data_IF_056575315595
#
_entry.id   IF_056575315595
#
_cell.length_a   1.000
_cell.length_b   1.000
_cell.length_c   1.000
_cell.angle_alpha   90.00
_cell.angle_beta   90.00
_cell.angle_gamma   90.00
#
_symmetry.space_group_name_H-M   'P 1'
#
loop_
_entity.id
_entity.type
_entity.pdbx_description
1 polymer ?
#
# COMPACT_ATOMS: atom_id res chain seq x y z
N UNK A 1 3.29 -19.96 81.19
CA UNK A 1 3.77 -19.57 79.64
C UNK A 1 3.48 -20.52 78.45
N UNK A 2 2.97 -19.44 77.22
CA UNK A 2 3.13 -19.95 75.92
C UNK A 2 3.15 -18.76 75.27
N UNK A 3 4.38 -18.81 74.40
CA UNK A 3 4.63 -18.03 73.46
C UNK A 3 3.61 -17.58 72.16
N UNK A 4 3.25 -16.52 72.16
CA UNK A 4 2.47 -16.18 70.78
C UNK A 4 3.57 -15.97 69.61
N UNK A 5 3.81 -17.22 68.50
CA UNK A 5 4.34 -16.70 67.64
C UNK A 5 4.22 -15.57 66.75
N UNK A 6 4.10 -14.66 66.68
CA UNK A 6 3.97 -13.71 65.56
C UNK A 6 4.33 -13.85 63.84
N UNK A 7 3.85 -14.24 63.21
CA UNK A 7 4.11 -14.43 61.70
C UNK A 7 3.89 -13.14 60.78
N UNK A 8 4.94 -12.94 60.80
CA UNK A 8 5.20 -11.91 59.38
C UNK A 8 5.10 -11.81 58.01
N UNK A 9 3.88 -11.67 57.12
CA UNK A 9 3.87 -11.86 56.21
C UNK A 9 3.97 -10.82 55.22
N UNK A 10 5.31 -11.09 54.62
CA UNK A 10 5.86 -10.28 53.48
C UNK A 10 5.30 -10.19 52.39
N UNK A 11 4.83 -9.33 52.06
CA UNK A 11 4.03 -9.02 50.68
C UNK A 11 4.79 -8.71 49.53
N UNK A 12 5.78 -9.36 48.88
CA UNK A 12 5.94 -9.69 47.51
C UNK A 12 5.01 -8.91 46.13
N UNK A 13 5.37 -7.38 46.67
CA UNK A 13 4.87 -6.46 45.22
C UNK A 13 5.30 -7.30 44.18
N UNK A 14 4.90 -8.17 43.27
CA UNK A 14 5.11 -8.52 41.79
C UNK A 14 4.73 -7.01 40.92
N UNK A 15 5.96 -5.75 40.95
CA UNK A 15 5.75 -4.79 39.88
C UNK A 15 5.73 -5.81 38.62
N UNK A 16 4.73 -6.05 37.39
CA UNK A 16 4.81 -6.44 36.40
C UNK A 16 4.85 -5.06 35.27
N UNK A 17 5.59 -5.51 35.03
CA UNK A 17 6.51 -4.87 34.01
C UNK A 17 5.64 -5.11 33.03
N UNK A 18 4.59 -3.71 32.27
CA UNK A 18 3.72 -2.97 31.31
C UNK A 18 4.41 -3.17 30.10
N UNK A 19 4.13 -4.32 29.45
CA UNK A 19 4.88 -4.24 27.85
C UNK A 19 4.48 -3.18 27.40
N UNK A 20 5.62 -2.10 27.02
CA UNK A 20 5.30 -0.93 26.32
C UNK A 20 4.06 -0.99 25.14
N UNK A 21 3.33 -0.27 25.39
CA UNK A 21 2.13 0.18 24.51
C UNK A 21 2.71 0.31 23.06
N UNK A 22 2.27 -0.48 22.19
CA UNK A 22 2.55 -0.67 21.17
C UNK A 22 3.06 0.24 20.36
N UNK A 23 4.55 1.11 19.52
CA UNK A 23 3.81 2.44 18.99
C UNK A 23 2.91 2.45 17.62
N UNK A 24 2.46 3.62 18.21
CA UNK A 24 0.79 3.69 17.09
C UNK A 24 1.48 4.96 16.24
N UNK A 25 1.84 4.39 14.90
CA UNK A 25 2.71 5.87 13.81
C UNK A 25 0.75 5.53 13.41
N UNK A 26 1.07 7.08 12.68
CA UNK A 26 -0.02 7.72 11.56
C UNK A 26 0.59 6.84 10.45
N UNK A 27 -0.68 6.06 9.52
CA UNK A 27 -0.48 5.61 8.56
C UNK A 27 -0.66 6.24 7.02
N UNK A 28 0.13 5.80 5.98
CA UNK A 28 -0.04 6.19 4.81
C UNK A 28 -0.68 4.82 4.23
N UNK A 29 -1.77 4.93 3.65
CA UNK A 29 -2.11 3.47 3.18
C UNK A 29 -2.11 3.59 1.71
N UNK A 30 -0.75 3.13 1.10
CA UNK A 30 -0.85 3.04 -0.12
C UNK A 30 -1.75 1.86 -1.12
N UNK A 31 -2.97 1.66 -0.55
CA UNK A 31 -3.61 0.92 -1.36
C UNK A 31 -5.41 1.05 -0.82
N UNK A 32 -5.92 1.73 -1.80
CA UNK A 32 -7.74 1.93 -2.01
C UNK A 32 -7.99 1.87 -2.75
N UNK A 33 -9.42 0.63 -2.87
CA UNK A 33 -9.91 1.18 -3.55
C UNK A 33 -11.57 1.52 -3.52
N UNK A 34 -11.76 2.65 -4.10
CA UNK A 34 -13.31 3.11 -4.17
C UNK A 34 -13.97 3.16 -5.12
N UNK A 35 -14.49 1.53 -5.99
CA UNK A 35 -14.70 1.69 -6.95
C UNK A 35 -17.06 1.84 -6.53
N UNK A 36 -17.41 1.79 -7.68
CA UNK A 36 -18.80 1.89 -8.14
C UNK A 36 -19.40 0.85 -6.70
N UNK A 37 -19.25 -0.11 -6.71
CA UNK A 37 -19.64 -1.04 -5.41
C UNK A 37 -20.04 -0.40 -4.17
N UNK A 38 -18.85 0.44 -3.86
CA UNK A 38 -17.96 0.70 -2.79
C UNK A 38 -18.49 2.43 -2.22
N UNK A 39 -19.11 3.51 -3.32
CA UNK A 39 -19.69 4.22 -3.05
C UNK A 39 -21.55 4.11 -3.24
N UNK A 40 -21.85 2.99 -3.62
CA UNK A 40 -23.07 2.71 -3.40
C UNK A 40 -23.66 2.63 -1.78
N UNK A 41 -22.22 1.64 -1.46
CA UNK A 41 -22.70 1.30 0.02
C UNK A 41 -22.19 2.47 1.32
N UNK A 42 -21.15 3.28 0.92
CA UNK A 42 -20.77 4.04 1.18
C UNK A 42 -20.77 5.65 0.78
N UNK A 43 -20.80 6.38 1.28
CA UNK A 43 -21.24 8.03 1.19
C UNK A 43 -19.51 8.44 1.17
N UNK A 44 -18.85 9.28 0.31
CA UNK A 44 -17.48 9.76 0.13
C UNK A 44 -17.30 10.00 1.52
N UNK A 45 -17.74 11.03 2.26
CA UNK A 45 -17.39 11.18 4.03
C UNK A 45 -17.53 10.41 4.84
N UNK A 46 -18.34 8.74 4.57
CA UNK A 46 -18.02 7.91 5.31
C UNK A 46 -16.67 6.68 5.15
N UNK A 47 -16.58 6.96 3.53
CA UNK A 47 -15.53 6.67 3.30
C UNK A 47 -14.23 7.00 3.85
N UNK A 48 -13.97 8.40 3.90
CA UNK A 48 -13.20 9.04 4.70
C UNK A 48 -13.19 9.36 6.04
N UNK A 49 -13.98 9.08 6.64
CA UNK A 49 -14.28 8.73 8.32
C UNK A 49 -14.05 7.33 8.36
N UNK A 50 -14.12 6.24 7.80
CA UNK A 50 -13.64 5.09 7.93
C UNK A 50 -12.10 5.22 8.07
N UNK A 51 -11.01 5.62 6.98
CA UNK A 51 -9.80 6.06 6.82
C UNK A 51 -9.61 6.31 7.81
N UNK A 52 -10.10 7.48 8.29
CA UNK A 52 -9.40 8.50 9.71
C UNK A 52 -9.70 8.14 10.90
N UNK A 53 -10.81 6.97 11.03
CA UNK A 53 -10.84 6.36 12.25
C UNK A 53 -9.98 4.89 12.78
N UNK A 54 -9.54 4.45 11.21
CA UNK A 54 -8.16 3.63 11.11
C UNK A 54 -7.35 4.24 11.10
N UNK A 55 -6.43 5.62 11.65
CA UNK A 55 -5.44 6.46 11.91
C UNK A 55 -4.90 6.21 10.13
N UNK A 56 -5.63 6.90 9.14
CA UNK A 56 -5.24 7.18 8.04
C UNK A 56 -5.42 8.34 7.81
N UNK A 57 -3.49 8.91 7.78
CA UNK A 57 -3.50 10.30 7.35
C UNK A 57 -3.72 10.31 5.98
N UNK A 58 -3.07 10.00 4.84
CA UNK A 58 -3.47 9.91 3.62
C UNK A 58 -3.32 8.57 2.92
N UNK A 59 -3.50 8.88 1.51
CA UNK A 59 -4.13 7.36 1.38
C UNK A 59 -4.20 7.52 -0.67
N UNK A 60 -3.08 6.55 -1.33
CA UNK A 60 -3.54 6.31 -2.71
C UNK A 60 -5.02 5.65 -3.04
N UNK A 61 -5.33 5.94 -3.57
CA UNK A 61 -6.57 5.81 -3.95
C UNK A 61 -6.45 5.67 -5.39
N UNK A 62 -7.33 4.72 -5.95
CA UNK A 62 -7.98 4.36 -7.42
C UNK A 62 -9.07 3.77 -7.23
N UNK A 63 -9.95 4.01 -8.52
CA UNK A 63 -11.27 3.25 -8.77
C UNK A 63 -11.39 2.94 -10.19
N UNK A 64 -12.53 2.12 -10.15
CA UNK A 64 -13.18 1.10 -11.46
C UNK A 64 -14.79 1.38 -11.39
N UNK A 65 -15.23 2.52 -12.37
CA UNK A 65 -14.47 3.44 -13.02
C UNK A 65 -13.49 4.51 -11.73
N UNK A 66 -13.25 6.10 -12.34
CA UNK A 66 -12.37 6.53 -12.14
C UNK A 66 -13.12 7.73 -10.64
N UNK A 67 -14.14 7.75 -11.18
CA UNK A 67 -15.11 8.68 -11.12
C UNK A 67 -15.19 8.78 -8.89
N UNK A 68 -14.80 7.18 -8.47
CA UNK A 68 -14.62 7.27 -7.20
C UNK A 68 -13.54 7.85 -6.72
N UNK A 69 -12.40 7.81 -7.28
CA UNK A 69 -11.53 8.32 -7.23
C UNK A 69 -11.83 10.09 -6.71
N UNK A 70 -12.36 10.35 -8.09
CA UNK A 70 -12.77 11.45 -8.19
C UNK A 70 -13.34 12.37 -6.89
N UNK A 71 -14.47 11.73 -6.57
CA UNK A 71 -15.09 11.83 -5.34
C UNK A 71 -14.40 11.99 -4.08
N UNK A 72 -13.70 11.11 -3.79
CA UNK A 72 -12.63 11.29 -2.66
C UNK A 72 -11.40 12.71 -2.63
N UNK A 73 -10.72 12.80 -4.08
CA UNK A 73 -10.17 13.73 -3.76
C UNK A 73 -10.76 14.98 -4.02
N UNK A 74 -11.77 15.28 -4.42
CA UNK A 74 -12.44 16.54 -4.20
C UNK A 74 -13.11 17.07 -2.88
N UNK A 75 -13.06 15.83 -2.16
CA UNK A 75 -13.49 16.60 -0.57
C UNK A 75 -12.45 16.05 0.37
N UNK A 76 -11.18 15.73 -0.04
CA UNK A 76 -9.91 15.78 0.60
C UNK A 76 -8.71 15.43 -0.11
N UNK A 77 -8.79 16.54 -0.93
CA UNK A 77 -7.19 16.42 -1.91
C UNK A 77 -5.73 16.60 -0.88
N UNK A 78 -6.09 16.90 0.07
CA UNK A 78 -4.65 16.96 0.88
C UNK A 78 -4.19 15.61 1.37
N UNK A 79 -5.94 14.71 1.41
CA UNK A 79 -5.63 13.31 2.34
C UNK A 79 -5.43 12.20 0.96
N UNK A 80 -6.19 12.56 -0.39
CA UNK A 80 -5.97 11.82 -1.58
C UNK A 80 -4.84 11.81 -2.42
N UNK A 81 -4.28 10.71 -2.46
CA UNK A 81 -3.31 10.88 -3.45
C UNK A 81 -4.10 10.10 -5.18
N UNK A 82 -4.39 10.51 -6.07
CA UNK A 82 -5.29 9.37 -6.71
C UNK A 82 -3.99 9.14 -7.71
N UNK A 83 -4.42 8.09 -8.22
CA UNK A 83 -4.10 7.16 -9.22
C UNK A 83 -5.14 6.55 -10.40
N UNK A 84 -5.10 6.86 -11.51
CA UNK A 84 -5.61 6.21 -12.47
C UNK A 84 -5.53 5.09 -12.81
N UNK A 85 -6.72 3.81 -12.28
CA UNK A 85 -6.67 2.86 -13.45
C UNK A 85 -7.09 2.87 -14.67
N UNK A 86 -6.16 1.94 -15.48
CA UNK A 86 -6.99 2.32 -16.89
C UNK A 86 -7.99 1.13 -17.03
N UNK A 87 -8.87 1.51 -16.37
CA UNK A 87 -10.24 0.28 -16.42
C UNK A 87 -11.38 1.93 -16.89
N UNK A 88 -12.18 1.17 -17.35
CA UNK A 88 -13.16 2.16 -17.59
C UNK A 88 -14.62 1.20 -16.94
N UNK A 89 -14.76 0.01 -16.66
CA UNK A 89 -15.40 -1.19 -16.33
C UNK A 89 -14.56 -2.44 -16.07
N UNK A 90 -15.27 -3.72 -15.18
CA UNK A 90 -14.64 -4.39 -14.82
C UNK A 90 -13.58 -5.16 -15.67
N UNK A 91 -14.19 -5.36 -16.92
CA UNK A 91 -14.22 -6.11 -18.02
C UNK A 91 -12.76 -5.77 -18.90
N UNK A 92 -12.37 -4.80 -18.67
CA UNK A 92 -10.91 -3.58 -19.46
C UNK A 92 -9.55 -4.55 -18.88
N UNK A 93 -9.99 -4.89 -17.30
CA UNK A 93 -8.89 -5.79 -16.59
C UNK A 93 -8.36 -6.98 -17.83
N UNK A 94 -9.26 -7.65 -18.60
CA UNK A 94 -8.59 -8.99 -19.39
C UNK A 94 -8.05 -8.74 -20.57
N UNK A 95 -8.27 -7.53 -21.26
CA UNK A 95 -7.89 -6.61 -22.89
C UNK A 95 -7.45 -5.48 -22.50
N UNK A 96 -7.08 -5.23 -21.69
CA UNK A 96 -6.56 -3.50 -21.83
C UNK A 96 -5.20 -3.33 -22.44
N UNK A 97 -4.18 -4.21 -22.29
CA UNK A 97 -2.59 -4.09 -22.86
C UNK A 97 -3.07 -4.04 -24.43
N UNK A 98 -4.25 -4.13 -25.19
CA UNK A 98 -3.81 -3.86 -26.36
C UNK A 98 -5.28 -3.02 -26.90
N UNK A 99 -5.91 -2.56 -26.01
CA UNK A 99 -7.04 -1.91 -26.79
C UNK A 99 -7.00 -0.34 -26.37
N UNK A 100 -6.84 -0.07 -27.48
CA UNK A 100 -6.37 1.77 -28.34
C UNK A 100 -7.48 2.31 -27.18
N UNK A 101 -8.57 1.74 -27.28
CA UNK A 101 -9.73 3.18 -26.38
C UNK A 101 -9.20 3.24 -24.78
N UNK A 102 -8.24 2.12 -24.21
CA UNK A 102 -8.09 2.70 -23.38
C UNK A 102 -6.96 3.73 -23.15
N UNK A 103 -5.96 3.18 -23.95
CA UNK A 103 -5.07 4.77 -24.10
C UNK A 103 -5.49 5.51 -24.01
N UNK A 104 -6.73 6.19 -24.97
CA UNK A 104 -7.35 7.52 -25.04
C UNK A 104 -8.07 7.65 -24.19
N UNK A 105 -8.49 6.81 -23.42
CA UNK A 105 -9.22 6.96 -22.19
C UNK A 105 -8.41 7.80 -20.89
N UNK A 106 -7.02 7.27 -20.69
CA UNK A 106 -5.76 6.95 -19.36
C UNK A 106 -5.51 8.64 -20.21
N UNK A 107 -5.68 8.65 -21.16
CA UNK A 107 -4.36 10.37 -21.72
C UNK A 107 -5.42 11.42 -21.73
N UNK A 108 -7.02 11.13 -22.04
CA UNK A 108 -8.13 12.44 -21.59
C UNK A 108 -7.83 12.61 -20.35
N UNK A 109 -7.80 11.45 -19.03
CA UNK A 109 -8.32 11.94 -17.38
C UNK A 109 -7.24 12.27 -17.25
N UNK A 110 -5.65 11.94 -17.71
CA UNK A 110 -4.13 12.65 -17.29
C UNK A 110 -4.56 14.33 -17.29
N UNK A 111 -5.36 14.84 -18.71
CA UNK A 111 -5.09 15.84 -18.44
C UNK A 111 -5.63 16.44 -17.35
N UNK A 112 -5.95 16.17 -16.44
CA UNK A 112 -6.83 16.97 -14.90
C UNK A 112 -5.31 17.05 -14.42
N UNK A 113 -4.32 16.46 -15.13
CA UNK A 113 -3.00 16.76 -13.67
C UNK A 113 -2.99 16.17 -12.30
N UNK A 114 -3.97 16.35 -11.77
CA UNK A 114 -4.47 15.79 -10.40
C UNK A 114 -3.10 13.85 -10.10
N UNK A 115 -3.11 13.28 -10.89
CA UNK A 115 -2.81 11.93 -10.73
C UNK A 115 -1.48 11.73 -10.34
N UNK A 116 -1.55 10.77 -9.56
CA UNK A 116 0.44 10.73 -9.03
C UNK A 116 0.73 9.00 -9.75
N UNK A 117 0.02 8.80 -9.87
CA UNK A 117 0.27 7.55 -11.15
C UNK A 117 -0.56 6.88 -11.96
N UNK A 118 0.03 5.62 -12.59
CA UNK A 118 -1.16 4.75 -13.77
C UNK A 118 -1.49 3.37 -13.23
N UNK A 119 -2.49 3.37 -12.72
CA UNK A 119 -2.52 1.97 -11.62
C UNK A 119 -3.82 1.43 -10.65
N UNK A 120 -4.14 0.96 -9.87
CA UNK A 120 -3.12 -0.53 -10.37
C UNK A 120 -3.73 -1.34 -11.31
N UNK A 121 -2.91 -1.66 -12.57
CA UNK A 121 -3.13 -2.45 -14.02
C UNK A 121 -2.74 -4.24 -13.21
N UNK A 122 -2.99 -4.80 -13.95
CA UNK A 122 -3.01 -6.48 -14.01
C UNK A 122 -2.31 -6.49 -15.67
N UNK A 123 -1.38 -7.26 -15.55
CA UNK A 123 -0.79 -8.13 -16.51
C UNK A 123 -0.29 -9.24 -17.03
N UNK A 124 0.30 -10.07 -17.83
CA UNK A 124 0.73 -10.64 -17.82
C UNK A 124 2.15 -11.06 -18.50
N UNK A 125 3.49 -11.64 -18.27
CA UNK A 125 4.73 -11.19 -18.74
C UNK A 125 4.73 -11.01 -20.47
N UNK A 126 3.71 -11.61 -20.69
CA UNK A 126 3.73 -11.97 -22.59
C UNK A 126 2.99 -10.59 -22.55
N UNK A 127 2.46 -9.20 -22.04
CA UNK A 127 1.81 -8.60 -22.32
C UNK A 127 2.47 -6.74 -22.25
N UNK A 128 3.95 -7.27 -21.50
CA UNK A 128 4.82 -5.97 -21.44
C UNK A 128 5.33 -5.25 -22.72
N UNK A 129 5.13 -5.83 -23.52
CA UNK A 129 5.39 -5.28 -24.99
C UNK A 129 4.26 -4.55 -25.81
N UNK A 130 3.33 -4.58 -25.17
CA UNK A 130 1.66 -4.68 -25.72
C UNK A 130 1.59 -3.23 -26.18
N UNK A 131 0.71 -2.26 -27.14
CA UNK A 131 1.19 -1.05 -27.35
C UNK A 131 0.63 0.00 -25.95
N UNK A 132 -0.94 -0.98 -25.86
CA UNK A 132 -1.10 0.40 -24.81
C UNK A 132 -0.09 0.27 -23.70
N UNK A 133 0.36 -0.72 -22.59
CA UNK A 133 1.07 -0.95 -21.91
C UNK A 133 2.61 0.07 -22.29
N UNK A 134 2.92 0.06 -23.67
CA UNK A 134 3.91 1.03 -23.77
C UNK A 134 4.05 2.52 -23.93
N UNK A 135 2.54 2.82 -24.83
CA UNK A 135 1.89 4.28 -24.30
C UNK A 135 1.58 4.37 -22.72
N UNK A 136 1.25 3.93 -21.70
CA UNK A 136 1.26 4.28 -20.50
C UNK A 136 2.46 4.47 -19.84
N UNK A 137 3.61 3.73 -20.35
CA UNK A 137 4.68 3.83 -19.36
C UNK A 137 5.40 4.83 -20.08
N UNK A 138 5.34 5.52 -21.31
CA UNK A 138 6.04 6.64 -22.16
C UNK A 138 4.89 7.93 -20.78
N UNK A 139 3.91 7.62 -21.22
CA UNK A 139 3.19 8.83 -19.95
C UNK A 139 3.41 9.12 -19.25
N UNK A 140 4.21 8.08 -18.25
CA UNK A 140 4.14 7.57 -17.00
C UNK A 140 5.99 8.32 -16.09
N UNK A 141 6.72 7.94 -17.84
CA UNK A 141 7.81 8.58 -17.77
C UNK A 141 7.92 9.94 -17.54
N UNK A 142 7.09 10.85 -19.42
CA UNK A 142 7.24 12.30 -19.65
C UNK A 142 6.66 12.96 -18.45
N UNK A 143 5.73 12.68 -17.76
CA UNK A 143 4.98 13.22 -16.43
C UNK A 143 5.64 12.81 -15.04
N UNK A 144 6.79 12.21 -14.78
CA UNK A 144 6.84 11.76 -14.00
C UNK A 144 6.25 11.01 -12.95
N UNK A 145 5.18 10.43 -12.83
CA UNK A 145 4.25 9.43 -12.41
C UNK A 145 4.56 8.27 -12.16
N UNK A 146 3.91 7.63 -11.11
CA UNK A 146 4.25 6.02 -11.39
C UNK A 146 3.46 5.30 -11.71
N UNK A 147 3.76 3.91 -11.97
CA UNK A 147 3.17 2.88 -12.92
C UNK A 147 2.85 1.46 -11.75
N UNK A 148 1.75 1.60 -11.24
CA UNK A 148 1.28 1.00 -10.10
C UNK A 148 0.67 -0.68 -10.48
N UNK A 149 1.39 -1.70 -10.30
CA UNK A 149 1.56 -2.99 -11.12
C UNK A 149 1.31 -4.00 -9.70
N UNK A 150 0.10 -4.72 -10.17
CA UNK A 150 -0.07 -6.03 -9.78
C UNK A 150 -0.25 -7.22 -10.44
N UNK A 151 1.33 -7.74 -10.60
CA UNK A 151 1.69 -8.39 -11.57
C UNK A 151 2.51 -9.31 -10.52
N UNK A 152 3.18 -10.84 -10.97
CA UNK A 152 3.97 -11.45 -10.09
C UNK A 152 5.71 -11.04 -10.34
N UNK A 153 6.56 -11.81 -9.82
CA UNK A 153 7.67 -11.52 -9.53
C UNK A 153 8.43 -11.35 -11.42
N UNK A 154 8.31 -12.44 -11.95
CA UNK A 154 8.50 -12.02 -13.27
C UNK A 154 7.93 -11.17 -13.87
N UNK A 155 6.67 -10.91 -14.16
CA UNK A 155 6.58 -9.90 -14.87
C UNK A 155 7.28 -8.22 -14.30
N UNK A 156 7.08 -8.50 -12.83
CA UNK A 156 7.21 -6.67 -12.80
C UNK A 156 9.08 -7.11 -13.29
N UNK A 157 10.02 -7.84 -13.01
CA UNK A 157 10.96 -7.52 -13.53
C UNK A 157 11.03 -7.45 -14.73
N UNK A 158 10.19 -7.92 -16.28
CA UNK A 158 10.36 -7.50 -17.19
C UNK A 158 9.96 -6.13 -17.30
N UNK A 159 9.12 -5.45 -16.42
CA UNK A 159 8.65 -4.13 -16.75
C UNK A 159 9.90 -3.35 -16.36
N UNK A 160 10.47 -3.60 -15.14
CA UNK A 160 11.51 -2.67 -14.95
C UNK A 160 12.82 -3.01 -15.74
N UNK A 161 12.92 -3.69 -16.46
CA UNK A 161 14.16 -4.15 -17.54
C UNK A 161 13.05 -3.15 -18.70
N UNK A 162 12.23 -3.45 -19.21
CA UNK A 162 12.15 -2.62 -20.60
C UNK A 162 11.80 -1.10 -19.80
N UNK A 163 11.28 -0.87 -19.15
CA UNK A 163 11.09 0.62 -18.82
C UNK A 163 11.66 1.10 -17.73
N UNK A 164 13.14 1.13 -17.92
CA UNK A 164 13.95 1.74 -16.72
C UNK A 164 14.06 2.86 -16.03
N UNK A 165 12.88 3.89 -17.23
CA UNK A 165 12.80 5.58 -16.87
C UNK A 165 11.63 5.26 -15.80
N UNK A 166 10.72 4.24 -15.96
CA UNK A 166 9.59 4.52 -15.25
C UNK A 166 9.57 4.18 -13.81
N UNK A 167 8.90 4.97 -12.81
CA UNK A 167 8.78 4.29 -11.18
C UNK A 167 8.41 3.67 -11.14
N UNK A 168 7.69 2.23 -10.57
CA UNK A 168 6.90 1.23 -10.17
C UNK A 168 6.81 0.73 -8.77
N UNK A 169 5.52 1.29 -8.06
CA UNK A 169 4.46 0.96 -7.28
C UNK A 169 4.22 -0.96 -7.34
N UNK A 170 4.60 -1.98 -6.97
CA UNK A 170 4.28 -3.11 -6.56
C UNK A 170 3.56 -3.81 -6.05
N UNK A 171 2.27 -4.00 -6.18
CA UNK A 171 1.62 -4.15 -5.43
C UNK A 171 1.29 -6.06 -4.71
N UNK A 172 1.25 -5.43 -3.43
CA UNK A 172 1.69 -7.08 -2.50
C UNK A 172 2.36 -7.40 -2.55
N UNK A 173 4.06 -6.79 -3.36
CA UNK A 173 5.36 -7.64 -3.67
C UNK A 173 4.56 -8.93 -4.45
N UNK A 174 3.97 -8.67 -5.05
CA UNK A 174 3.42 -9.92 -6.31
C UNK A 174 2.92 -11.13 -5.61
N UNK A 175 2.17 -10.25 -4.43
CA UNK A 175 1.28 -12.11 -3.76
C UNK A 175 1.77 -12.42 -2.75
N UNK A 176 2.83 -13.59 -3.49
CA UNK A 176 3.60 -14.62 -2.95
C UNK A 176 5.16 -14.71 -2.78
N UNK A 177 5.58 -13.14 -3.60
CA UNK A 177 7.12 -12.55 -3.66
C UNK A 177 7.83 -13.17 -2.39
N UNK A 178 8.63 -13.74 -1.56
CA UNK A 178 9.65 -13.62 -0.45
C UNK A 178 10.14 -12.95 -0.09
N UNK A 179 10.64 -12.32 1.51
CA UNK A 179 11.18 -10.72 1.30
C UNK A 179 12.83 -11.36 0.61
N UNK A 180 13.22 -12.32 0.78
CA UNK A 180 14.52 -12.50 0.49
C UNK A 180 14.54 -12.02 -1.41
N UNK A 181 13.29 -12.32 -2.15
CA UNK A 181 13.16 -12.14 -3.60
C UNK A 181 13.05 -10.91 -3.92
N UNK A 182 12.43 -10.40 -3.02
CA UNK A 182 11.87 -8.93 -3.28
C UNK A 182 13.05 -8.08 -3.25
N UNK A 183 14.13 -8.00 -2.13
CA UNK A 183 14.97 -7.72 -1.73
C UNK A 183 16.25 -7.48 -3.55
N UNK A 184 16.25 -8.59 -3.78
CA UNK A 184 17.04 -9.13 -4.93
C UNK A 184 16.79 -7.83 -6.05
N UNK A 185 15.52 -7.76 -5.85
CA UNK A 185 14.86 -6.62 -7.49
C UNK A 185 15.02 -5.53 -6.77
N UNK A 186 14.75 -4.86 -5.58
CA UNK A 186 15.39 -3.95 -4.79
C UNK A 186 17.00 -3.01 -5.24
N UNK A 187 17.70 -4.30 -5.06
CA UNK A 187 18.96 -4.20 -4.87
C UNK A 187 19.36 -3.76 -6.69
N UNK A 188 18.60 -4.37 -7.47
CA UNK A 188 18.73 -4.44 -8.92
C UNK A 188 18.59 -3.01 -9.67
N UNK A 189 17.12 -2.61 -8.78
CA UNK A 189 16.38 -1.76 -9.77
C UNK A 189 15.60 -0.56 -8.93
N UNK A 190 16.07 0.67 -8.93
CA UNK A 190 16.38 1.54 -8.22
C UNK A 190 15.14 2.35 -8.06
N UNK A 191 14.50 2.10 -9.34
CA UNK A 191 13.18 2.43 -9.60
C UNK A 191 11.61 1.49 -9.27
N UNK A 192 12.28 0.43 -8.75
CA UNK A 192 11.11 -0.22 -7.88
C UNK A 192 10.92 0.43 -6.42
N UNK A 193 9.67 0.56 -6.33
CA UNK A 193 9.04 0.42 -5.20
C UNK A 193 7.95 -0.74 -4.14
N UNK A 194 7.49 -1.11 -3.51
CA UNK A 194 6.63 -2.17 -2.84
C UNK A 194 5.61 -1.57 -2.01
N UNK A 195 4.62 -2.51 -1.96
CA UNK A 195 3.40 -1.90 -1.26
C UNK A 195 3.43 -3.32 -0.85
N UNK A 196 2.29 -3.72 0.34
CA UNK A 196 2.47 -4.52 1.30
C UNK A 196 0.76 -5.15 1.61
N UNK A 197 -0.15 -4.13 1.33
CA UNK A 197 -1.04 -5.00 1.29
C UNK A 197 -1.43 -6.22 0.59
N UNK A 198 -2.58 -7.44 1.99
CA UNK A 198 -2.97 -8.40 1.91
C UNK A 198 -1.47 -9.47 2.11
N UNK A 199 -0.53 -9.04 2.68
CA UNK A 199 0.61 -9.54 2.47
C UNK A 199 0.80 -9.84 3.91
N UNK A 200 0.64 -11.49 4.58
CA UNK A 200 0.61 -11.91 5.31
C UNK A 200 1.12 -12.67 6.18
N UNK A 201 1.78 -12.91 5.05
CA UNK A 201 3.73 -13.29 5.37
C UNK A 201 4.57 -12.43 5.97
N UNK A 202 4.08 -10.92 6.29
CA UNK A 202 4.91 -9.89 6.57
C UNK A 202 5.26 -10.32 8.30
N UNK A 203 4.37 -10.80 9.07
CA UNK A 203 4.17 -11.27 9.87
C UNK A 203 3.60 -12.38 10.27
N UNK A 204 3.93 -13.21 9.63
CA UNK A 204 3.57 -14.95 10.24
C UNK A 204 3.42 -15.48 11.30
N UNK A 205 2.35 -15.95 11.95
CA UNK A 205 2.27 -16.44 12.97
C UNK A 205 2.30 -15.10 14.44
N UNK A 206 2.00 -13.70 14.07
CA UNK A 206 1.90 -12.54 14.97
C UNK A 206 3.30 -12.30 14.92
N UNK A 207 4.33 -12.28 14.73
CA UNK A 207 5.96 -11.84 15.04
C UNK A 207 6.38 -11.53 12.87
N UNK A 208 7.21 -10.60 13.29
CA UNK A 208 7.56 -10.16 12.06
C UNK A 208 8.42 -11.22 11.65
N UNK A 209 8.67 -11.66 10.75
CA UNK A 209 9.27 -12.69 9.81
C UNK A 209 10.98 -12.35 9.97
N UNK A 210 11.74 -12.69 10.26
CA UNK A 210 13.22 -12.55 9.85
C UNK A 210 13.28 -12.10 8.50
N UNK A 211 13.27 -12.68 7.24
CA UNK A 211 13.49 -12.26 5.75
C UNK A 211 12.71 -10.83 5.25
N UNK A 212 11.83 -10.43 6.23
CA UNK A 212 11.13 -9.46 6.16
C UNK A 212 11.67 -8.52 6.75
N UNK A 213 12.16 -8.42 7.80
CA UNK A 213 12.96 -7.93 8.95
C UNK A 213 14.23 -7.40 8.14
N UNK A 214 14.78 -8.42 7.51
CA UNK A 214 16.28 -8.10 6.74
C UNK A 214 15.98 -7.06 5.61
N UNK A 215 15.08 -7.06 4.86
CA UNK A 215 14.32 -6.47 3.37
C UNK A 215 14.67 -4.76 4.26
N UNK A 216 13.34 -4.97 5.08
CA UNK A 216 13.05 -3.67 5.63
C UNK A 216 14.33 -2.89 6.00
N UNK A 217 15.43 -3.77 6.88
CA UNK A 217 16.27 -2.72 7.42
C UNK A 217 17.54 -2.45 6.12
N UNK A 218 17.64 -3.47 5.44
CA UNK A 218 18.19 -3.15 4.30
C UNK A 218 18.02 -1.98 3.42
N UNK A 219 16.19 -2.07 2.79
CA UNK A 219 15.74 -0.76 2.01
C UNK A 219 14.31 -0.10 2.91
N UNK A 220 14.82 0.68 3.99
CA UNK A 220 13.51 1.58 4.59
C UNK A 220 12.66 2.29 3.73
N UNK A 221 13.41 2.81 2.65
CA UNK A 221 12.84 4.22 1.70
C UNK A 221 11.74 3.44 1.05
N UNK A 222 11.73 2.20 0.98
CA UNK A 222 11.28 1.45 -0.42
C UNK A 222 9.97 0.71 -0.28
N UNK A 223 9.50 0.70 1.09
CA UNK A 223 8.17 -0.10 1.52
C UNK A 223 6.98 1.12 1.84
N UNK A 224 5.62 0.46 1.29
CA UNK A 224 4.75 1.19 2.02
C UNK A 224 3.73 0.18 2.46
N UNK A 225 3.01 0.62 3.08
CA UNK A 225 1.56 -0.29 4.04
C UNK A 225 0.40 -0.16 3.50
N UNK A 226 -0.74 -0.98 3.16
CA UNK A 226 -1.64 -0.65 2.65
C UNK A 226 -2.65 -1.47 3.20
N UNK A 227 -4.31 -1.55 2.56
CA UNK A 227 -5.24 -2.14 3.09
C UNK A 227 -6.13 -3.35 1.89
N UNK A 228 -5.89 -2.67 0.46
CA UNK A 228 -6.68 -2.91 -0.38
C UNK A 228 -7.91 -3.56 -0.25
N UNK A 229 -8.72 -2.20 -0.55
CA UNK A 229 -10.27 -2.55 -0.64
C UNK A 229 -11.05 -3.04 -2.27
N UNK A 230 -10.42 -3.68 -2.01
CA UNK A 230 -11.01 -4.46 -3.36
C UNK A 230 -12.05 -5.21 -3.80
N UNK A 231 -13.40 -5.01 -2.76
CA UNK A 231 -14.75 -5.32 -2.37
C UNK A 231 -14.60 -4.39 -1.37
N UNK A 232 -16.02 -4.41 -1.18
CA UNK A 232 -17.09 -3.05 -0.63
C UNK A 232 -16.67 -3.90 1.33
N UNK A 233 -16.92 -4.94 1.38
CA UNK A 233 -16.64 -5.66 2.77
C UNK A 233 -15.31 -5.21 3.31
N UNK A 234 -14.27 -5.33 2.61
CA UNK A 234 -12.76 -4.73 3.00
C UNK A 234 -12.89 -3.76 3.75
N UNK A 235 -13.55 -2.64 3.38
CA UNK A 235 -13.74 -1.18 4.09
C UNK A 235 -14.14 -1.25 6.04
N UNK A 236 -14.73 -2.90 6.15
CA UNK A 236 -14.63 -3.16 7.49
C UNK A 236 -13.65 -3.21 8.78
N UNK A 237 -12.92 -3.81 7.24
CA UNK A 237 -11.75 -4.23 8.51
C UNK A 237 -10.16 -3.59 8.11
N UNK A 238 -10.34 -2.71 7.67
CA UNK A 238 -9.08 -1.17 7.45
C UNK A 238 -8.24 -0.97 8.14
N UNK A 239 -9.40 -0.40 9.56
CA UNK A 239 -8.84 -0.46 10.67
C UNK A 239 -8.08 -1.87 11.44
N UNK A 240 -8.78 -2.79 11.61
CA UNK A 240 -8.15 -4.00 12.21
C UNK A 240 -6.81 -4.73 11.62
N UNK A 241 -6.94 -4.79 9.98
CA UNK A 241 -5.76 -4.85 9.05
C UNK A 241 -4.49 -3.52 9.76
N UNK A 242 -4.93 -2.32 9.83
CA UNK A 242 -4.00 -1.12 10.39
C UNK A 242 -3.23 -1.49 11.74
N UNK A 243 -3.77 -2.06 12.47
CA UNK A 243 -4.03 -2.72 14.11
C UNK A 243 -2.76 -3.70 14.05
N UNK A 244 -2.58 -4.92 12.85
CA UNK A 244 -2.04 -5.41 12.73
C UNK A 244 -0.28 -5.45 12.25
N UNK A 245 -0.98 -4.51 11.64
CA UNK A 245 0.61 -3.60 10.88
C UNK A 245 1.09 -2.84 11.85
N UNK A 246 0.32 -2.12 13.00
CA UNK A 246 1.05 -1.66 13.78
C UNK A 246 1.82 -2.41 14.97
N UNK A 247 1.37 -3.62 14.75
CA UNK A 247 2.13 -4.47 15.51
C UNK A 247 4.06 -4.90 15.19
N UNK A 248 3.73 -5.74 13.92
CA UNK A 248 5.11 -5.82 13.41
C UNK A 248 5.96 -4.81 13.16
N UNK A 249 5.07 -3.37 12.81
CA UNK A 249 6.34 -2.23 12.69
C UNK A 249 6.70 -2.14 13.91
N UNK A 250 6.38 -2.34 15.65
CA UNK A 250 7.32 -1.96 16.97
C UNK A 250 8.06 -3.47 17.12
N UNK A 251 8.16 -3.95 15.44
CA UNK A 251 9.51 -4.84 16.36
C UNK A 251 10.58 -4.20 15.93
N UNK A 252 10.06 -3.21 14.82
CA UNK A 252 11.78 -2.38 14.13
C UNK A 252 12.10 -1.28 14.41
N UNK A 253 13.04 -1.13 14.38
CA UNK A 253 14.08 0.20 14.75
C UNK A 253 12.89 1.17 14.58
N UNK A 254 12.46 2.39 15.48
CA UNK A 254 11.53 3.40 15.03
C UNK A 254 11.70 4.28 13.91
N UNK A 255 13.22 4.60 13.23
CA UNK A 255 12.91 5.35 12.09
C UNK A 255 12.50 4.67 11.10
N UNK A 256 12.99 3.19 11.01
CA UNK A 256 12.49 2.01 9.54
C UNK A 256 10.87 2.10 9.99
N UNK A 257 10.22 1.96 11.00
CA UNK A 257 9.01 2.11 11.22
C UNK A 257 8.34 3.08 10.57
N UNK A 258 8.68 4.30 10.91
CA UNK A 258 7.98 5.70 10.78
C UNK A 258 8.20 6.07 9.26
N UNK A 259 9.19 5.22 8.40
CA UNK A 259 9.47 5.17 6.79
C UNK A 259 8.27 4.24 6.20
N UNK A 260 8.05 2.85 6.47
CA UNK A 260 7.32 2.45 6.22
C UNK A 260 6.11 2.53 6.36
N UNK A 261 5.69 3.30 7.72
CA UNK A 261 4.28 3.32 8.22
C UNK A 261 3.48 5.05 7.65
N UNK A 262 4.18 5.79 6.87
CA UNK A 262 4.00 7.19 6.45
C UNK A 262 4.85 8.02 5.71
N UNK A 263 6.04 7.88 6.19
CA UNK A 263 7.48 8.66 5.91
C UNK A 263 7.77 8.48 3.99
N UNK A 264 7.31 7.50 3.79
CA UNK A 264 7.95 7.20 2.53
C UNK A 264 6.45 7.26 1.85
N UNK A 265 5.13 7.43 1.91
CA UNK A 265 4.41 7.91 1.17
C UNK A 265 4.41 9.11 0.72
N UNK A 266 4.42 9.82 2.02
CA UNK A 266 4.97 11.49 1.96
C UNK A 266 5.45 11.83 1.53
N UNK A 267 6.66 11.49 1.21
CA UNK A 267 7.93 11.63 0.89
C UNK A 267 7.81 11.51 -0.99
N UNK A 268 7.06 10.61 -1.72
CA UNK A 268 7.27 9.76 -2.84
C UNK A 268 5.89 11.01 -3.30
N UNK A 269 5.13 11.25 -2.61
CA UNK A 269 3.60 11.94 -2.73
C UNK A 269 3.69 12.76 -2.21
N UNK A 270 4.08 14.30 -2.22
CA UNK A 270 3.94 15.47 -1.30
C UNK A 270 2.63 16.08 -1.17
N UNK A 271 1.50 16.53 -0.34
CA UNK A 271 0.51 17.16 -0.48
C UNK A 271 0.59 18.29 -1.56
N UNK A 272 -0.44 18.43 -2.11
CA UNK A 272 -0.34 19.62 -3.07
C UNK A 272 -0.62 20.59 -2.28
#
# INVERSE_FOLDING_TARGET
MRPCALVLLVAALLLGAAAPAAAQYPIFDAHIHYSRPDWDAYTPERALSILARAGVRRAIVSSTPDDGTLKLYEKSPQGIVPFLRPYRTREDMGGWPRDPSVAAYVEERLKRGIYRGIGEFHLDAADVDAPVVRRLAELAAERGIFMWAHVDETTIEKLLQRYPAVRFLWAHAGMSTGGAAVGRLLDRFPTLWVELALRTDVASGGALAPEWRAVFLRHPARFMVGTDTWITSRWEVVRDYHLEVQKWLGELPREVAEQIAWKNGERLFPAP
#
